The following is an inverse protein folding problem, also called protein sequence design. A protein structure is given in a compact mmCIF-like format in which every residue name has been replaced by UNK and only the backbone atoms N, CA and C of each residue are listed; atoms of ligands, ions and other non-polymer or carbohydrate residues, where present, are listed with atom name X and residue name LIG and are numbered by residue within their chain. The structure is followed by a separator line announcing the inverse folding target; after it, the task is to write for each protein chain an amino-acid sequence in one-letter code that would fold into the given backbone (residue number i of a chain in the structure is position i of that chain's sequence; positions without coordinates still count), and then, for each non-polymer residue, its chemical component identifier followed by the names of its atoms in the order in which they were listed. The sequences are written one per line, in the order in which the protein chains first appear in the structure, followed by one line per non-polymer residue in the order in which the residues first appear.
data_IF_639431977888
#
_entry.id   IF_639431977888
#
_cell.length_a   1.000
_cell.length_b   1.000
_cell.length_c   1.000
_cell.angle_alpha   90.00
_cell.angle_beta   90.00
_cell.angle_gamma   90.00
#
_symmetry.space_group_name_H-M   'P 1'
#
loop_
_entity.id
_entity.type
_entity.pdbx_description
1 polymer ?
#
# COMPACT_ATOMS: atom_id res chain seq x y z
N UNK A 1 -1.90 -3.60 17.12
CA UNK A 1 -1.85 -4.34 16.29
C UNK A 1 -0.97 -5.18 16.41
N UNK A 2 0.68 -4.65 16.58
CA UNK A 2 1.49 -6.13 16.54
C UNK A 2 0.59 -7.61 17.67
N UNK A 3 0.27 -7.12 18.31
CA UNK A 3 -0.01 -8.06 19.50
C UNK A 3 -1.72 -8.62 19.31
N UNK A 4 -1.84 -8.28 18.17
CA UNK A 4 -3.60 -8.87 17.58
C UNK A 4 -3.43 -9.90 16.77
N UNK A 5 -2.35 -10.94 16.38
CA UNK A 5 -2.41 -11.70 15.26
C UNK A 5 -2.64 -10.93 13.74
N UNK A 6 -1.63 -9.80 13.75
CA UNK A 6 -1.10 -9.08 12.59
C UNK A 6 -0.78 -10.34 11.22
N UNK A 7 0.01 -11.60 11.57
CA UNK A 7 0.03 -12.65 10.41
C UNK A 7 -1.39 -12.75 9.70
N UNK A 8 -2.46 -13.64 10.48
CA UNK A 8 -3.20 -14.37 10.41
C UNK A 8 -4.31 -13.04 8.98
N UNK A 9 -4.11 -11.59 9.20
CA UNK A 9 -4.66 -10.34 8.23
C UNK A 9 -3.31 -10.47 7.11
N UNK A 10 -2.27 -10.94 7.22
CA UNK A 10 -1.32 -10.53 6.34
C UNK A 10 -1.50 -12.02 5.38
N UNK A 11 -1.77 -12.68 5.84
CA UNK A 11 -1.05 -13.82 5.46
C UNK A 11 -2.67 -15.30 4.77
N UNK A 12 -3.56 -14.45 5.69
CA UNK A 12 -4.62 -15.33 4.78
C UNK A 12 -4.96 -15.02 3.43
N UNK A 13 -5.43 -15.87 2.98
CA UNK A 13 -5.47 -16.09 1.26
C UNK A 13 -7.06 -15.58 0.49
N UNK A 14 -7.98 -14.43 1.54
CA UNK A 14 -9.42 -14.13 1.21
C UNK A 14 -9.61 -12.84 1.44
N UNK A 15 -8.56 -11.85 1.17
CA UNK A 15 -8.93 -10.47 1.74
C UNK A 15 -8.35 -9.73 0.86
N UNK A 16 -8.26 -8.29 1.13
CA UNK A 16 -7.21 -7.15 1.18
C UNK A 16 -6.74 -6.55 2.20
N UNK A 17 -5.82 -6.27 2.78
CA UNK A 17 -5.90 -5.42 3.85
C UNK A 17 -4.88 -4.24 3.52
N UNK A 18 -5.72 -2.91 4.06
CA UNK A 18 -5.10 -1.64 4.14
C UNK A 18 -4.61 -0.79 5.12
N UNK A 19 -3.24 -0.46 5.58
CA UNK A 19 -2.85 -0.28 6.50
C UNK A 19 -1.98 1.03 6.35
N UNK A 20 -2.96 1.68 7.25
CA UNK A 20 -2.49 3.45 7.71
C UNK A 20 -1.02 3.20 8.51
N UNK A 21 -0.12 4.42 7.84
CA UNK A 21 0.98 4.91 8.95
C UNK A 21 1.74 3.54 8.70
N UNK A 22 1.91 2.78 7.69
CA UNK A 22 2.69 1.33 7.08
C UNK A 22 3.91 1.62 7.85
N UNK A 23 4.39 2.76 7.08
CA UNK A 23 6.13 3.46 8.13
C UNK A 23 6.45 3.36 9.43
N UNK A 24 5.54 2.90 10.20
CA UNK A 24 5.53 2.42 11.74
C UNK A 24 5.81 0.70 11.96
N UNK A 25 5.06 0.11 11.21
CA UNK A 25 5.63 -1.19 10.94
C UNK A 25 6.75 -1.44 9.99
N UNK A 26 7.52 -0.85 9.21
CA UNK A 26 8.16 -1.33 8.36
C UNK A 26 8.60 -3.11 8.23
N UNK A 27 9.22 -3.14 9.12
CA UNK A 27 9.88 -4.54 9.40
C UNK A 27 9.31 -5.44 9.33
N UNK A 28 7.49 -5.36 10.00
CA UNK A 28 6.66 -6.14 10.03
C UNK A 28 6.04 -6.73 8.59
N UNK A 29 6.23 -5.39 7.85
CA UNK A 29 5.68 -5.63 6.44
C UNK A 29 5.74 -6.74 5.78
N UNK A 30 4.36 -7.32 4.88
CA UNK A 30 5.13 -8.69 4.34
C UNK A 30 5.97 -8.68 3.20
N UNK A 31 7.05 -9.14 2.06
CA UNK A 31 8.10 -9.02 0.98
C UNK A 31 7.31 -8.12 -0.17
N UNK A 32 5.59 -8.29 -0.23
CA UNK A 32 5.39 -8.05 -1.51
C UNK A 32 4.10 -7.27 -1.01
N UNK A 33 3.65 -5.96 -1.63
CA UNK A 33 2.86 -5.37 -1.02
C UNK A 33 2.53 -4.00 -1.94
N UNK A 34 1.84 -3.35 -1.79
CA UNK A 34 1.74 -2.06 -2.69
C UNK A 34 1.65 -0.73 -1.69
N UNK A 35 2.36 0.19 -1.81
CA UNK A 35 2.68 1.45 -0.88
C UNK A 35 1.96 2.44 -1.92
N UNK A 36 1.07 3.02 -1.36
CA UNK A 36 0.35 4.46 -1.31
C UNK A 36 0.84 5.63 -0.57
N UNK A 37 0.97 6.51 -0.92
CA UNK A 37 1.46 7.54 -0.44
C UNK A 37 0.66 9.07 -1.00
N UNK A 38 0.50 9.48 0.12
CA UNK A 38 -0.51 10.62 -0.19
C UNK A 38 0.14 12.59 0.29
N UNK A 39 0.63 13.22 -0.59
CA UNK A 39 0.55 14.33 -0.42
C UNK A 39 0.04 15.26 -0.06
N UNK A 40 0.18 16.28 0.58
CA UNK A 40 -0.76 17.72 0.38
C UNK A 40 -0.10 18.38 -0.42
N UNK A 41 -0.93 18.96 -1.31
CA UNK A 41 -0.92 20.11 -2.24
C UNK A 41 -1.34 21.32 -2.21
N UNK A 42 -2.73 21.04 -1.31
CA UNK A 42 -3.16 22.51 -1.73
C UNK A 42 -4.32 21.58 0.06
N UNK A 43 -5.53 23.00 0.09
CA UNK A 43 -6.59 22.75 0.99
C UNK A 43 -7.45 21.65 0.57
N UNK A 44 -7.82 21.30 -0.83
CA UNK A 44 -8.47 20.33 -1.05
C UNK A 44 -7.81 19.33 -2.49
N UNK A 45 -6.91 19.73 -2.69
CA UNK A 45 -5.93 18.82 -3.71
C UNK A 45 -4.61 17.91 -2.47
N UNK A 46 -4.74 16.59 -3.24
CA UNK A 46 -3.61 15.63 -2.41
C UNK A 46 -3.22 15.10 -4.09
N UNK A 47 -1.63 14.95 -3.76
CA UNK A 47 -0.71 14.10 -4.85
C UNK A 47 -0.94 12.91 -4.40
N UNK A 48 -1.57 11.81 -5.30
CA UNK A 48 -1.33 10.36 -4.84
C UNK A 48 -0.07 9.87 -5.42
N UNK A 49 0.69 9.23 -5.09
CA UNK A 49 1.88 8.32 -5.51
C UNK A 49 1.48 7.16 -5.01
N UNK A 50 2.31 5.95 -5.66
CA UNK A 50 2.77 4.39 -5.46
C UNK A 50 3.45 4.17 -5.84
N UNK A 51 4.21 2.73 -5.09
CA UNK A 51 5.12 2.43 -5.91
C UNK A 51 4.94 0.39 -5.04
N UNK A 52 5.01 -0.34 -6.56
CA UNK A 52 4.92 -1.86 -5.71
C UNK A 52 5.64 -2.52 -5.57
N UNK A 53 5.84 -3.22 -4.48
CA UNK A 53 6.66 -4.57 -4.21
C UNK A 53 6.19 -5.81 -4.30
N UNK A 54 7.02 -6.52 -5.40
CA UNK A 54 6.50 -7.77 -6.07
C UNK A 54 5.92 -7.97 -7.21
N UNK A 55 6.03 -9.05 -7.88
CA UNK A 55 5.31 -9.41 -8.96
C UNK A 55 3.85 -9.08 -9.30
N UNK A 56 3.23 -9.61 -8.09
CA UNK A 56 1.74 -9.73 -8.66
C UNK A 56 1.82 -7.86 -8.04
N UNK A 57 1.65 -7.22 -7.13
CA UNK A 57 1.62 -6.08 -6.92
C UNK A 57 1.95 -4.86 -8.32
N UNK A 58 2.97 -5.36 -8.77
CA UNK A 58 3.51 -4.32 -10.57
C UNK A 58 2.18 -4.77 -11.59
N UNK A 59 1.92 -5.63 -11.47
CA UNK A 59 0.28 -5.99 -12.45
C UNK A 59 -0.70 -5.36 -11.93
N UNK A 60 -0.83 -5.28 -10.48
CA UNK A 60 -2.35 -4.45 -10.24
C UNK A 60 -1.63 -3.10 -10.66
N UNK A 61 -0.59 -2.37 -10.35
CA UNK A 61 -0.42 -0.92 -10.21
C UNK A 61 -0.84 -0.56 -11.42
N UNK A 62 -0.12 -1.33 -12.49
CA UNK A 62 0.22 -1.37 -13.85
C UNK A 62 -1.37 -0.89 -14.17
N UNK A 63 -2.21 -1.59 -13.93
CA UNK A 63 -3.84 -1.16 -14.08
C UNK A 63 -4.34 -0.26 -13.78
N UNK A 64 -3.66 0.16 -12.68
CA UNK A 64 -3.98 1.03 -12.04
C UNK A 64 -3.44 2.46 -12.26
N UNK A 65 -2.30 2.67 -13.19
CA UNK A 65 -1.29 3.94 -13.54
C UNK A 65 -2.41 4.88 -13.76
N UNK A 66 -3.37 5.27 -14.97
CA UNK A 66 -4.10 6.03 -15.08
C UNK A 66 -4.68 6.65 -13.90
N UNK A 67 -4.65 6.21 -12.72
CA UNK A 67 -5.46 6.70 -11.43
C UNK A 67 -4.48 7.32 -10.16
N UNK A 68 -2.72 7.55 -10.68
CA UNK A 68 -1.94 7.92 -10.11
C UNK A 68 -1.54 9.37 -10.84
N UNK A 69 -0.84 10.04 -10.30
CA UNK A 69 -0.23 11.39 -10.93
C UNK A 69 1.12 10.98 -11.35
N UNK A 70 1.39 10.91 -12.82
CA UNK A 70 2.73 10.74 -13.38
C UNK A 70 3.51 11.58 -12.27
N UNK A 71 4.74 11.47 -12.39
CA UNK A 71 5.99 12.47 -11.71
C UNK A 71 6.10 12.95 -12.91
#
# INVERSE_FOLDING_TARGET
ILCLGYEEYFYEKRGVVVIEWAKKIKDFLPKEYLEINLKIVDLSKRKISGQAYGASYREVFKKMEGLFCSC
#
